data_IF_346450368128
#
_entry.id   IF_346450368128
#
_cell.length_a   1.000
_cell.length_b   1.000
_cell.length_c   1.000
_cell.angle_alpha   90.00
_cell.angle_beta   90.00
_cell.angle_gamma   90.00
#
_symmetry.space_group_name_H-M   'P 1'
#
loop_
_entity.id
_entity.type
_entity.pdbx_description
1 polymer ?
#
# COMPACT_ATOMS: atom_id res chain seq x y z
N UNK A 1 20.08 13.78 12.20
CA UNK A 1 20.88 12.37 12.95
C UNK A 1 21.51 11.83 11.86
N UNK A 2 22.81 11.95 12.15
CA UNK A 2 23.75 11.22 11.20
C UNK A 2 23.77 9.37 11.00
N UNK A 3 22.86 9.07 9.98
CA UNK A 3 22.93 7.55 10.09
C UNK A 3 24.42 7.02 10.03
N UNK A 4 24.59 6.50 11.09
CA UNK A 4 25.95 5.96 11.03
C UNK A 4 25.93 4.44 10.36
N UNK A 5 27.01 4.18 8.67
CA UNK A 5 27.13 2.84 8.27
C UNK A 5 27.48 2.09 9.33
N UNK A 6 27.19 0.62 9.49
CA UNK A 6 27.31 -0.26 9.87
C UNK A 6 28.85 -0.63 9.39
N UNK A 7 29.70 -1.00 10.16
CA UNK A 7 31.42 -1.07 9.97
C UNK A 7 31.65 -2.71 10.39
N UNK A 8 30.83 -3.01 10.90
CA UNK A 8 31.24 -4.82 12.22
C UNK A 8 30.10 -5.51 11.69
N UNK A 9 30.20 -6.63 12.04
CA UNK A 9 28.73 -7.58 11.75
C UNK A 9 28.33 -6.90 13.58
N UNK A 10 27.11 -7.31 13.95
CA UNK A 10 26.97 -7.07 15.53
C UNK A 10 26.13 -8.74 15.41
N UNK A 11 26.52 -8.86 16.82
CA UNK A 11 25.66 -10.43 17.12
C UNK A 11 24.55 -9.90 18.53
N UNK A 12 23.34 -10.45 18.70
CA UNK A 12 22.61 -10.31 19.87
C UNK A 12 22.96 -11.11 21.35
N UNK A 13 23.48 -10.92 22.56
CA UNK A 13 23.51 -11.70 23.47
C UNK A 13 22.64 -10.93 24.55
N UNK A 14 22.13 -11.68 25.62
CA UNK A 14 21.19 -11.29 26.85
C UNK A 14 20.33 -10.15 26.32
N UNK A 15 20.08 -9.79 24.98
CA UNK A 15 19.15 -9.17 24.27
C UNK A 15 20.03 -7.55 23.66
N UNK A 16 21.02 -7.44 23.87
CA UNK A 16 21.94 -6.18 23.84
C UNK A 16 22.79 -6.59 22.28
N UNK A 17 23.16 -5.88 21.72
CA UNK A 17 24.14 -6.27 20.12
C UNK A 17 25.17 -5.60 20.65
N UNK A 18 26.27 -6.28 20.35
CA UNK A 18 27.72 -6.40 20.52
C UNK A 18 28.71 -6.56 19.44
N UNK A 19 29.44 -5.85 19.11
CA UNK A 19 30.20 -6.36 17.82
C UNK A 19 31.00 -7.46 18.04
N UNK A 20 30.88 -8.27 16.73
CA UNK A 20 31.94 -9.50 16.52
C UNK A 20 32.76 -9.46 15.12
N UNK A 21 33.58 -10.44 14.88
CA UNK A 21 34.29 -10.92 13.60
C UNK A 21 33.14 -11.40 12.58
N UNK A 22 34.10 -11.04 11.55
CA UNK A 22 32.61 -12.23 10.48
C UNK A 22 32.87 -13.50 10.39
N UNK A 23 33.72 -13.85 10.86
CA UNK A 23 34.01 -15.51 11.51
C UNK A 23 33.32 -15.73 12.33
N UNK A 24 32.68 -15.04 13.39
CA UNK A 24 32.20 -15.43 14.55
C UNK A 24 30.60 -15.63 14.06
N UNK A 25 30.42 -14.12 13.33
CA UNK A 25 28.48 -14.08 13.03
C UNK A 25 28.09 -14.73 11.78
N UNK A 26 29.21 -15.43 10.87
CA UNK A 26 29.10 -16.43 10.00
C UNK A 26 28.60 -17.82 10.52
N UNK A 27 29.55 -18.32 11.47
CA UNK A 27 29.54 -19.54 12.25
C UNK A 27 28.38 -19.66 12.72
N UNK A 28 27.73 -18.63 13.54
CA UNK A 28 26.60 -17.76 14.43
C UNK A 28 25.53 -18.60 13.53
N UNK A 29 25.53 -17.92 12.19
CA UNK A 29 24.25 -18.15 11.69
C UNK A 29 24.07 -19.27 10.92
N UNK A 30 25.45 -19.79 10.43
CA UNK A 30 24.90 -21.14 9.99
C UNK A 30 24.99 -22.30 10.71
N UNK A 31 25.45 -22.50 12.19
CA UNK A 31 25.02 -23.25 12.90
C UNK A 31 23.17 -22.72 13.21
N UNK A 32 22.88 -21.88 13.37
CA UNK A 32 21.57 -21.24 13.86
C UNK A 32 20.56 -21.99 12.72
N UNK A 33 20.87 -21.45 11.40
CA UNK A 33 20.04 -22.26 10.36
C UNK A 33 20.56 -23.83 10.61
N UNK A 34 21.37 -24.38 10.45
CA UNK A 34 21.21 -26.16 10.81
C UNK A 34 20.84 -26.43 11.84
N UNK A 35 20.65 -26.10 12.53
CA UNK A 35 19.89 -25.95 14.33
C UNK A 35 18.46 -25.87 13.67
N UNK A 36 17.64 -25.45 13.32
CA UNK A 36 16.43 -24.99 13.36
C UNK A 36 15.84 -25.77 11.96
N UNK A 37 16.68 -26.21 10.99
CA UNK A 37 16.34 -27.08 9.56
C UNK A 37 16.48 -28.52 10.32
N UNK A 38 17.17 -28.95 11.26
CA UNK A 38 17.01 -30.59 11.67
C UNK A 38 16.31 -30.74 12.77
N UNK A 39 15.45 -29.71 13.88
CA UNK A 39 14.95 -30.03 14.75
C UNK A 39 13.09 -29.52 13.50
N UNK A 40 13.12 -28.86 12.97
CA UNK A 40 11.51 -28.29 12.27
C UNK A 40 11.54 -28.66 10.79
N UNK A 41 12.75 -28.92 10.24
CA UNK A 41 12.32 -29.25 8.77
C UNK A 41 12.74 -28.05 7.73
N UNK A 42 13.25 -27.93 6.45
CA UNK A 42 13.65 -26.91 6.13
C UNK A 42 12.29 -25.86 5.57
N UNK A 43 11.14 -25.82 6.01
CA UNK A 43 10.14 -25.00 6.00
C UNK A 43 10.19 -24.09 7.25
N UNK A 44 10.95 -24.29 7.98
CA UNK A 44 11.61 -23.53 9.34
C UNK A 44 12.57 -22.20 8.98
N UNK A 45 13.03 -22.03 7.78
CA UNK A 45 13.87 -21.31 6.92
C UNK A 45 12.88 -19.74 5.73
N UNK A 46 13.30 -18.97 6.05
CA UNK A 46 12.95 -18.21 4.79
C UNK A 46 14.02 -17.03 4.21
N UNK A 47 13.89 -16.64 3.37
CA UNK A 47 15.12 -15.80 2.89
C UNK A 47 13.85 -14.98 2.13
N UNK A 48 14.22 -13.25 2.60
CA UNK A 48 13.98 -12.30 1.61
C UNK A 48 15.32 -11.81 0.88
N UNK A 49 15.10 -11.47 -0.35
CA UNK A 49 16.05 -11.20 -1.17
C UNK A 49 15.41 -9.65 -1.38
N UNK A 50 15.90 -8.69 -1.98
CA UNK A 50 16.10 -7.33 -2.40
C UNK A 50 16.51 -7.06 -3.88
N UNK A 51 15.51 -6.02 -4.56
CA UNK A 51 15.49 -5.87 -6.19
C UNK A 51 16.74 -4.57 -5.93
N UNK A 52 17.66 -4.56 -4.68
CA UNK A 52 18.49 -3.50 -4.76
C UNK A 52 19.80 -3.98 -4.84
N UNK A 53 19.57 -5.31 -4.73
CA UNK A 53 21.05 -6.37 -4.75
C UNK A 53 21.17 -6.62 -6.09
N UNK A 54 22.44 -7.26 -6.37
CA UNK A 54 22.69 -7.67 -8.06
C UNK A 54 21.83 -8.89 -8.09
N UNK A 55 21.80 -8.84 -9.76
CA UNK A 55 21.59 -10.11 -10.08
C UNK A 55 21.64 -11.08 -9.55
N UNK A 56 23.60 -11.58 -9.96
CA UNK A 56 24.36 -12.64 -9.07
C UNK A 56 24.42 -13.27 -7.59
N UNK A 57 23.41 -11.81 -6.69
CA UNK A 57 23.32 -11.94 -5.40
C UNK A 57 21.91 -12.63 -4.72
N UNK A 58 21.25 -12.12 -6.19
CA UNK A 58 19.75 -12.51 -6.13
C UNK A 58 19.94 -14.38 -6.80
N UNK A 59 20.52 -14.29 -8.03
CA UNK A 59 20.57 -16.04 -8.01
C UNK A 59 21.22 -17.10 -7.26
N UNK A 60 22.15 -16.34 -6.51
CA UNK A 60 22.75 -17.15 -5.52
C UNK A 60 21.93 -17.46 -3.84
N UNK A 61 21.08 -16.12 -4.03
CA UNK A 61 20.55 -16.10 -2.49
C UNK A 61 19.59 -17.30 -2.65
N UNK A 62 18.43 -17.56 -4.33
CA UNK A 62 17.34 -18.38 -4.25
C UNK A 62 18.00 -19.73 -4.74
N UNK A 63 19.34 -20.10 -5.21
CA UNK A 63 19.95 -21.15 -5.09
C UNK A 63 19.94 -22.06 -3.18
N UNK A 64 20.70 -21.03 -2.72
CA UNK A 64 20.96 -21.16 -1.25
C UNK A 64 19.90 -21.75 -0.48
N UNK A 65 18.54 -21.44 -0.52
CA UNK A 65 17.90 -21.74 -0.15
C UNK A 65 17.05 -22.95 -0.85
N UNK A 66 17.23 -22.89 -1.99
CA UNK A 66 16.44 -23.93 -2.85
C UNK A 66 16.87 -25.11 -3.06
N UNK A 67 18.01 -25.37 -2.84
CA UNK A 67 18.95 -26.05 -3.21
C UNK A 67 20.23 -26.82 -1.73
N UNK A 68 20.53 -25.71 -0.74
CA UNK A 68 21.12 -26.11 0.01
C UNK A 68 20.18 -26.06 1.36
N UNK A 69 18.82 -25.33 1.51
CA UNK A 69 18.33 -25.61 2.23
C UNK A 69 17.14 -26.45 2.21
N UNK A 70 16.78 -26.47 0.91
CA UNK A 70 15.47 -27.32 0.66
C UNK A 70 14.38 -26.81 0.75
N UNK A 71 14.19 -25.56 0.45
CA UNK A 71 12.85 -24.78 0.80
C UNK A 71 12.74 -23.49 -0.60
N UNK A 72 10.99 -23.82 -0.79
CA UNK A 72 10.80 -22.50 -1.52
C UNK A 72 10.83 -20.73 -0.49
N UNK A 73 10.54 -21.32 0.41
CA UNK A 73 10.56 -20.03 1.09
C UNK A 73 11.69 -18.83 0.86
N UNK A 74 11.24 -18.16 -0.43
CA UNK A 74 12.64 -17.15 -0.92
C UNK A 74 11.11 -16.21 -1.36
N UNK A 75 11.47 -14.90 -0.87
CA UNK A 75 10.56 -13.53 -2.06
C UNK A 75 11.68 -13.13 -1.50
N UNK A 76 11.05 -11.33 -1.98
CA UNK A 76 11.59 -10.39 -2.05
C UNK A 76 10.66 -9.29 -2.21
N UNK A 77 11.08 -8.11 -1.83
CA UNK A 77 10.27 -6.52 -1.98
C UNK A 77 9.72 -6.75 -3.19
N UNK A 78 10.04 -7.60 -4.10
CA UNK A 78 8.72 -7.39 -5.44
C UNK A 78 7.52 -7.60 -5.58
N UNK A 79 7.11 -8.98 -4.31
CA UNK A 79 6.01 -9.52 -4.20
C UNK A 79 4.90 -8.25 -3.85
N UNK A 80 5.14 -7.51 -3.34
CA UNK A 80 4.04 -5.84 -2.86
C UNK A 80 4.23 -5.00 -4.13
N UNK A 81 4.91 -4.95 -5.11
CA UNK A 81 5.00 -4.14 -5.67
C UNK A 81 4.36 -4.57 -7.62
N UNK A 82 4.84 -5.56 -7.78
CA UNK A 82 4.85 -6.29 -8.93
C UNK A 82 4.27 -8.11 -9.19
N UNK A 83 4.33 -8.37 -8.28
CA UNK A 83 3.63 -9.94 -8.31
C UNK A 83 2.28 -9.60 -8.65
N UNK A 84 1.36 -8.62 -8.72
CA UNK A 84 0.13 -8.82 -9.34
C UNK A 84 -0.19 -7.97 -11.47
N UNK A 85 1.18 -7.25 -11.52
CA UNK A 85 1.55 -7.15 -12.74
C UNK A 85 2.15 -8.51 -13.59
N UNK A 86 3.08 -8.65 -12.67
CA UNK A 86 3.78 -9.84 -13.44
C UNK A 86 2.65 -11.25 -13.76
N UNK A 87 1.96 -11.56 -13.23
CA UNK A 87 0.60 -12.24 -12.94
C UNK A 87 -0.36 -12.35 -14.20
N UNK A 88 -0.38 -10.55 -14.14
CA UNK A 88 -1.39 -10.43 -15.54
C UNK A 88 -0.45 -10.50 -17.12
N UNK A 89 0.43 -9.80 -17.06
CA UNK A 89 1.31 -9.85 -18.36
C UNK A 89 1.54 -10.81 -18.50
N UNK A 90 2.03 -12.46 -17.71
CA UNK A 90 2.32 -13.06 -17.93
C UNK A 90 1.53 -13.92 -18.74
N UNK A 91 0.13 -14.10 -18.06
CA UNK A 91 -0.97 -14.51 -18.40
C UNK A 91 -1.62 -14.09 -20.21
N UNK A 92 -1.40 -12.46 -20.51
CA UNK A 92 -1.46 -12.15 -22.09
C UNK A 92 -0.38 -12.21 -22.66
N UNK A 93 0.93 -12.14 -22.32
CA UNK A 93 2.13 -11.81 -23.06
C UNK A 93 2.89 -13.27 -22.79
N UNK A 94 2.35 -14.15 -22.06
CA UNK A 94 3.72 -15.23 -21.28
C UNK A 94 4.68 -14.65 -20.57
N UNK A 95 5.30 -13.27 -20.22
CA UNK A 95 5.93 -12.92 -19.90
C UNK A 95 5.85 -11.59 -18.66
N UNK A 96 6.22 -11.55 -17.46
CA UNK A 96 6.07 -10.92 -16.63
C UNK A 96 6.86 -9.42 -16.50
N UNK A 97 7.73 -9.12 -17.64
CA UNK A 97 8.25 -7.83 -18.03
C UNK A 97 7.66 -6.74 -18.79
N UNK A 98 8.36 -5.56 -18.25
CA UNK A 98 7.36 -4.43 -19.24
C UNK A 98 7.87 -5.02 -20.94
N UNK A 99 6.98 -4.60 -21.94
CA UNK A 99 6.76 -4.74 -23.44
C UNK A 99 7.32 -3.67 -24.36
N UNK A 100 7.42 -2.38 -23.81
CA UNK A 100 8.16 -1.76 -24.42
C UNK A 100 9.44 -0.77 -23.60
N UNK A 101 10.05 -0.02 -24.59
CA UNK A 101 11.19 0.75 -24.16
C UNK A 101 11.02 2.11 -23.83
N UNK A 102 11.45 3.04 -23.11
CA UNK A 102 11.57 4.09 -23.10
C UNK A 102 11.36 5.77 -24.09
N UNK A 103 12.10 4.52 -25.52
CA UNK A 103 11.76 5.93 -26.40
C UNK A 103 10.67 5.51 -26.43
N UNK A 104 10.18 4.42 -27.42
CA UNK A 104 9.13 3.98 -27.50
C UNK A 104 7.59 5.25 -27.08
N UNK A 105 7.88 5.71 -25.99
CA UNK A 105 7.04 6.65 -25.63
C UNK A 105 7.22 8.38 -26.50
N UNK A 106 8.53 8.48 -26.59
CA UNK A 106 9.02 9.83 -27.30
C UNK A 106 8.13 10.19 -28.68
N UNK A 107 7.57 8.54 -29.19
CA UNK A 107 6.93 8.72 -30.80
C UNK A 107 5.51 8.41 -30.73
N UNK A 108 5.13 8.10 -29.71
CA UNK A 108 3.75 7.60 -29.47
C UNK A 108 2.65 9.06 -29.68
N UNK A 109 1.35 8.15 -29.90
CA UNK A 109 0.42 9.59 -30.67
C UNK A 109 -0.52 9.91 -29.37
N UNK A 110 -0.44 8.61 -28.35
CA UNK A 110 -1.44 8.52 -27.36
C UNK A 110 -0.57 8.14 -25.95
N UNK A 111 -0.72 8.45 -25.00
CA UNK A 111 -0.25 8.07 -23.59
C UNK A 111 -1.51 8.25 -22.43
N UNK A 112 -1.11 7.09 -22.02
CA UNK A 112 -1.90 6.65 -20.71
C UNK A 112 -1.37 6.45 -19.48
N UNK A 113 -1.14 7.72 -18.31
CA UNK A 113 -0.44 7.48 -17.16
C UNK A 113 -1.95 6.64 -16.24
N UNK A 114 -1.62 5.52 -16.11
CA UNK A 114 -2.73 5.05 -15.47
C UNK A 114 -2.02 4.37 -13.69
N UNK A 115 -2.55 5.08 -12.75
CA UNK A 115 -2.09 5.21 -11.45
C UNK A 115 -0.58 5.14 -11.30
N UNK A 116 -0.19 6.33 -12.05
CA UNK A 116 1.39 5.96 -12.25
C UNK A 116 1.97 7.92 -12.05
N UNK A 117 2.71 7.62 -10.93
CA UNK A 117 3.19 9.12 -10.24
C UNK A 117 4.73 9.38 -11.26
N UNK A 118 4.70 9.08 -12.24
CA UNK A 118 6.05 9.05 -13.20
C UNK A 118 6.96 10.13 -12.41
N UNK A 119 6.50 11.49 -12.60
CA UNK A 119 7.58 12.75 -12.45
C UNK A 119 7.91 12.74 -10.85
N UNK A 120 7.68 11.85 -9.81
CA UNK A 120 7.77 11.86 -8.56
C UNK A 120 8.56 10.63 -8.51
N UNK A 121 7.73 9.39 -9.03
CA UNK A 121 8.85 8.18 -8.82
C UNK A 121 9.85 7.26 -9.82
N UNK A 122 9.82 8.36 -11.07
CA UNK A 122 10.44 7.54 -12.47
C UNK A 122 10.78 9.10 -13.04
N UNK A 123 11.45 9.72 -12.45
CA UNK A 123 11.55 11.29 -12.73
C UNK A 123 12.77 11.49 -14.65
N UNK A 124 13.64 10.45 -14.62
CA UNK A 124 14.47 10.35 -15.87
C UNK A 124 13.28 9.57 -16.73
N UNK A 125 12.57 8.76 -16.62
CA UNK A 125 11.30 8.04 -17.86
C UNK A 125 10.60 9.30 -17.80
N UNK A 126 10.37 10.08 -17.24
CA UNK A 126 9.44 11.26 -17.59
C UNK A 126 9.85 12.37 -18.25
N UNK A 127 11.22 12.17 -17.88
CA UNK A 127 11.82 13.17 -19.29
C UNK A 127 11.39 12.72 -20.65
N UNK A 128 11.63 11.29 -21.13
CA UNK A 128 10.92 10.36 -22.08
C UNK A 128 9.13 11.57 -22.34
N UNK A 129 9.05 11.24 -21.42
CA UNK A 129 7.51 11.45 -21.43
C UNK A 129 7.44 13.04 -21.83
N UNK A 130 7.93 13.56 -21.13
CA UNK A 130 8.22 15.65 -21.73
C UNK A 130 8.54 15.85 -23.21
N UNK A 131 9.30 14.82 -23.59
CA UNK A 131 9.66 15.07 -25.16
C UNK A 131 8.67 14.28 -26.23
N UNK A 132 7.82 13.09 -25.77
CA UNK A 132 6.95 13.27 -26.60
C UNK A 132 5.76 14.01 -26.17
N UNK A 133 5.49 14.58 -25.55
CA UNK A 133 4.19 16.38 -25.19
C UNK A 133 5.11 17.10 -25.82
N UNK A 134 6.43 17.46 -26.17
CA UNK A 134 6.84 18.26 -27.20
C UNK A 134 6.74 17.78 -28.25
N UNK A 135 6.96 16.62 -29.09
CA UNK A 135 6.78 16.22 -29.93
C UNK A 135 4.66 16.17 -30.39
N UNK A 136 4.22 16.35 -29.29
CA UNK A 136 2.83 16.63 -29.63
C UNK A 136 1.97 15.62 -29.19
N UNK A 137 2.38 14.93 -28.62
CA UNK A 137 1.73 13.65 -28.32
C UNK A 137 0.42 13.76 -27.39
N UNK A 138 -0.91 13.39 -26.97
CA UNK A 138 -1.83 13.62 -26.00
C UNK A 138 -1.59 12.62 -25.14
N UNK A 139 -1.22 13.13 -23.79
CA UNK A 139 -1.72 12.38 -22.67
C UNK A 139 -2.48 12.62 -21.56
N UNK A 140 -3.07 11.64 -21.02
CA UNK A 140 -4.29 11.30 -20.55
C UNK A 140 -3.70 10.97 -18.74
N UNK A 141 -4.11 11.17 -17.88
CA UNK A 141 -3.93 10.47 -16.22
C UNK A 141 -5.21 10.14 -15.89
N UNK A 142 -4.74 8.93 -15.33
CA UNK A 142 -6.10 8.28 -14.71
C UNK A 142 -5.41 7.58 -13.10
N UNK A 143 -5.76 9.03 -11.84
CA UNK A 143 -5.56 8.51 -10.81
C UNK A 143 -6.05 9.31 -9.94
N UNK A 144 -6.70 8.61 -8.58
CA UNK A 144 -7.36 9.36 -7.57
C UNK A 144 -7.16 10.46 -7.46
N UNK A 145 -5.65 10.74 -7.20
CA UNK A 145 -4.86 11.98 -6.56
C UNK A 145 -4.34 13.01 -8.26
N UNK A 146 -4.74 14.49 -8.20
CA UNK A 146 -3.73 15.39 -9.00
C UNK A 146 -2.09 15.31 -8.78
N UNK A 147 -1.60 14.56 -9.34
CA UNK A 147 -0.17 14.69 -8.80
C UNK A 147 0.63 15.48 -9.95
N UNK A 148 1.59 15.47 -9.44
CA UNK A 148 2.53 16.15 -10.29
C UNK A 148 2.66 16.19 -11.87
N UNK A 149 2.59 14.56 -12.18
CA UNK A 149 2.57 13.77 -13.11
C UNK A 149 1.37 14.28 -14.03
N UNK A 150 0.19 14.58 -13.35
CA UNK A 150 -1.28 14.71 -14.01
C UNK A 150 -1.32 16.49 -14.35
N UNK A 151 -0.13 17.01 -13.86
CA UNK A 151 0.09 18.59 -14.75
C UNK A 151 0.51 18.92 -16.20
N UNK A 152 0.68 17.89 -16.59
CA UNK A 152 1.39 17.64 -17.72
C UNK A 152 0.14 16.69 -18.76
N UNK A 153 -1.00 16.29 -18.48
CA UNK A 153 -1.83 15.73 -19.15
C UNK A 153 -3.11 16.77 -19.87
N UNK A 154 -3.08 16.15 -21.00
CA UNK A 154 -4.87 17.15 -21.48
C UNK A 154 -5.79 17.10 -20.59
N UNK A 155 -5.72 16.08 -20.04
CA UNK A 155 -7.11 15.19 -19.05
C UNK A 155 -6.76 14.25 -17.84
N UNK A 156 -7.18 14.97 -16.88
CA UNK A 156 -6.70 14.39 -15.80
C UNK A 156 -8.11 13.48 -15.41
N UNK A 157 -8.42 11.94 -15.02
CA UNK A 157 -9.26 11.46 -14.71
C UNK A 157 -9.36 11.08 -13.38
N UNK A 158 -9.88 11.75 -12.58
CA UNK A 158 -9.81 11.90 -10.69
C UNK A 158 -10.83 9.60 -10.86
N UNK A 159 -10.30 9.19 -10.05
CA UNK A 159 -11.35 7.97 -9.50
C UNK A 159 -11.16 8.20 -7.77
N UNK A 160 -12.45 7.83 -7.38
CA UNK A 160 -12.91 7.54 -6.13
C UNK A 160 -12.78 6.15 -6.22
N UNK A 161 -11.74 5.95 -5.43
CA UNK A 161 -12.04 4.83 -5.09
C UNK A 161 -12.53 3.58 -4.09
N UNK A 162 -12.73 4.27 -2.90
CA UNK A 162 -13.74 4.10 -1.93
C UNK A 162 -15.56 3.86 -2.13
N UNK A 163 -15.61 4.54 -3.37
CA UNK A 163 -17.25 5.22 -3.19
C UNK A 163 -18.16 3.79 -3.05
N UNK A 164 -17.65 2.25 -3.16
CA UNK A 164 -18.81 1.16 -2.62
C UNK A 164 -18.02 0.68 -1.57
N UNK A 165 -17.17 1.57 -0.55
CA UNK A 165 -16.65 0.71 0.55
C UNK A 165 -17.53 1.20 1.79
N UNK A 166 -17.71 0.73 3.15
CA UNK A 166 -17.63 1.33 4.19
C UNK A 166 -16.68 1.21 5.09
N UNK A 167 -16.16 2.08 5.47
CA UNK A 167 -14.92 2.18 6.48
C UNK A 167 -15.47 2.13 7.81
N UNK A 168 -14.77 1.11 8.55
CA UNK A 168 -15.24 0.86 9.84
C UNK A 168 -13.84 0.77 10.72
N UNK A 169 -13.74 1.85 11.57
CA UNK A 169 -12.72 1.99 12.74
C UNK A 169 -12.79 1.98 14.38
N UNK A 170 -11.87 1.34 14.96
CA UNK A 170 -12.10 0.92 16.44
C UNK A 170 -12.13 1.74 17.39
N UNK A 171 -11.57 3.03 16.35
CA UNK A 171 -11.03 4.25 17.49
C UNK A 171 -12.26 5.32 17.21
N UNK A 172 -11.52 6.57 17.39
CA UNK A 172 -12.32 7.84 17.10
C UNK A 172 -12.55 8.32 16.07
N UNK A 173 -13.71 8.90 15.14
CA UNK A 173 -13.98 9.56 14.12
C UNK A 173 -13.14 10.93 14.50
N UNK A 174 -11.92 11.33 14.33
CA UNK A 174 -11.13 12.34 14.12
C UNK A 174 -11.73 13.53 12.92
N UNK A 175 -11.62 14.11 12.91
CA UNK A 175 -11.56 15.63 12.01
C UNK A 175 -10.63 14.87 10.45
N UNK A 176 -9.66 14.68 10.58
CA UNK A 176 -8.92 14.21 9.68
C UNK A 176 -8.52 12.67 9.36
N UNK A 177 -9.41 11.82 10.00
CA UNK A 177 -9.98 10.51 9.76
C UNK A 177 -11.46 10.90 8.85
N UNK A 178 -11.67 11.40 9.06
CA UNK A 178 -12.97 12.08 8.35
C UNK A 178 -12.53 12.40 6.79
N UNK A 179 -11.78 13.98 7.18
CA UNK A 179 -10.88 14.32 6.37
C UNK A 179 -10.77 13.44 4.84
N UNK A 180 -9.85 12.47 5.58
CA UNK A 180 -8.90 11.08 4.34
C UNK A 180 -10.14 10.24 4.03
N UNK A 181 -11.86 10.07 4.64
CA UNK A 181 -12.40 9.05 4.01
C UNK A 181 -12.98 9.99 3.06
N UNK A 182 -13.00 11.26 3.41
CA UNK A 182 -14.30 12.09 2.37
C UNK A 182 -12.93 12.08 1.11
N UNK A 183 -11.79 12.07 1.04
CA UNK A 183 -10.92 12.18 -0.12
C UNK A 183 -10.62 11.19 -0.54
N UNK A 184 -11.05 10.02 0.00
CA UNK A 184 -11.29 8.84 -0.68
C UNK A 184 -12.48 8.46 -1.50
N UNK A 185 -13.22 9.04 -1.26
CA UNK A 185 -14.39 8.96 -1.87
C UNK A 185 -15.16 7.59 -0.54
N UNK A 186 -15.10 7.47 0.43
CA UNK A 186 -15.95 6.92 1.34
C UNK A 186 -17.23 7.29 1.12
N UNK A 187 -18.75 6.57 1.17
CA UNK A 187 -19.84 6.62 1.14
C UNK A 187 -20.10 6.86 2.93
N UNK A 188 -19.63 5.86 3.43
CA UNK A 188 -20.09 5.84 5.31
C UNK A 188 -18.57 5.34 6.01
N UNK A 189 -18.53 6.21 7.08
CA UNK A 189 -17.48 5.83 8.38
C UNK A 189 -18.35 5.71 9.78
N UNK A 190 -17.76 4.49 9.43
CA UNK A 190 -18.45 4.24 10.99
C UNK A 190 -17.35 4.18 12.56
N UNK A 191 -17.08 4.40 13.31
CA UNK A 191 -16.87 4.42 14.27
C UNK A 191 -17.34 3.83 15.64
N UNK A 192 -16.46 3.47 16.79
CA UNK A 192 -17.00 2.74 17.88
C UNK A 192 -16.89 3.61 19.16
N UNK A 193 -16.27 5.17 18.95
CA UNK A 193 -15.89 6.14 19.95
C UNK A 193 -17.37 7.45 19.38
N UNK A 194 -17.58 7.95 19.64
CA UNK A 194 -17.82 9.71 19.61
C UNK A 194 -17.12 10.20 18.64
N UNK A 195 -17.63 10.81 17.45
CA UNK A 195 -17.04 11.48 16.89
C UNK A 195 -16.52 12.99 17.34
N UNK A 196 -15.78 13.86 16.51
CA UNK A 196 -15.35 15.55 17.07
C UNK A 196 -16.10 16.42 16.31
N UNK A 197 -16.45 17.65 16.88
CA UNK A 197 -18.29 18.16 16.16
C UNK A 197 -17.58 18.59 14.76
N UNK A 198 -16.29 19.05 14.36
CA UNK A 198 -15.72 19.54 13.59
C UNK A 198 -15.39 18.27 12.46
N UNK A 199 -15.76 16.92 12.72
CA UNK A 199 -15.80 15.90 11.51
C UNK A 199 -17.38 15.61 11.53
N UNK A 200 -18.09 16.40 12.75
CA UNK A 200 -19.26 15.78 12.26
C UNK A 200 -19.93 17.07 11.19
N UNK A 201 -19.72 17.91 11.35
CA UNK A 201 -19.87 19.20 10.67
C UNK A 201 -19.10 19.00 8.52
N UNK A 202 -18.16 18.63 9.36
CA UNK A 202 -17.49 18.21 7.38
C UNK A 202 -18.12 16.76 6.90
N UNK A 203 -18.63 15.95 7.60
CA UNK A 203 -19.15 15.15 7.00
C UNK A 203 -20.49 14.92 6.58
N UNK A 204 -21.19 16.30 7.27
CA UNK A 204 -22.22 16.57 6.81
C UNK A 204 -22.23 17.56 5.36
N UNK A 205 -21.32 18.59 5.44
CA UNK A 205 -20.44 19.20 3.93
C UNK A 205 -20.49 18.42 2.78
N UNK A 206 -19.60 17.73 3.26
CA UNK A 206 -19.36 16.48 2.25
C UNK A 206 -19.63 15.43 1.76
N UNK A 207 -21.55 15.40 2.31
CA UNK A 207 -22.40 14.00 2.55
C UNK A 207 -22.07 12.67 2.10
N UNK A 208 -20.82 12.55 3.51
CA UNK A 208 -20.41 11.63 4.04
C UNK A 208 -21.67 10.95 5.44
N UNK A 209 -21.46 9.68 5.13
CA UNK A 209 -22.69 9.53 6.41
C UNK A 209 -21.67 8.83 7.19
N UNK A 210 -21.46 9.52 8.73
CA UNK A 210 -21.34 9.20 9.44
C UNK A 210 -21.61 8.65 10.83
N UNK A 211 -21.16 7.77 11.49
CA UNK A 211 -21.66 7.17 12.48
C UNK A 211 -20.59 7.04 13.91
N UNK A 212 -21.01 7.06 14.88
CA UNK A 212 -20.04 7.10 16.01
C UNK A 212 -21.03 6.12 17.03
N UNK A 213 -20.41 5.79 18.22
CA UNK A 213 -20.81 4.83 19.29
C UNK A 213 -21.32 3.36 18.34
N UNK A 214 -20.67 2.80 17.32
CA UNK A 214 -21.29 1.53 17.42
C UNK A 214 -20.54 0.37 18.04
N UNK A 215 -21.89 0.07 18.45
CA UNK A 215 -22.42 -1.55 19.57
C UNK A 215 -23.01 -2.97 19.02
N UNK A 216 -22.58 -3.62 18.21
CA UNK A 216 -23.23 -4.80 17.74
C UNK A 216 -24.54 -3.75 16.69
N UNK A 217 -25.79 -3.95 17.40
CA UNK A 217 -26.76 -3.81 16.61
C UNK A 217 -27.04 -1.80 17.14
N UNK A 218 -26.66 -1.30 18.10
CA UNK A 218 -26.62 -0.15 18.20
C UNK A 218 -25.58 0.97 17.82
N UNK A 219 -26.14 2.20 17.32
CA UNK A 219 -25.55 2.89 16.89
C UNK A 219 -25.48 4.61 16.74
N UNK A 220 -25.34 5.74 17.03
CA UNK A 220 -25.77 6.96 16.62
C UNK A 220 -25.23 7.68 14.82
N UNK A 221 -26.05 8.06 14.36
CA UNK A 221 -25.58 8.69 13.36
C UNK A 221 -25.51 10.27 13.75
N UNK A 222 -24.30 10.60 13.07
CA UNK A 222 -24.12 12.03 13.10
C UNK A 222 -24.36 12.79 11.71
N UNK A 223 -24.04 12.49 10.65
CA UNK A 223 -24.63 12.95 9.30
C UNK A 223 -25.34 11.60 8.31
N UNK A 224 -26.05 12.27 7.79
CA UNK A 224 -26.63 11.51 6.93
C UNK A 224 -27.23 10.40 6.67
N UNK A 225 -28.05 10.26 8.16
CA UNK A 225 -29.33 9.69 8.26
C UNK A 225 -30.02 9.21 7.11
N UNK A 226 -30.67 10.12 6.67
CA UNK A 226 -31.54 10.01 5.36
C UNK A 226 -31.33 9.14 4.55
N UNK A 227 -30.09 8.75 4.26
CA UNK A 227 -29.41 7.76 3.79
C UNK A 227 -29.28 6.13 4.10
N UNK A 228 -30.30 5.63 5.33
CA UNK A 228 -30.12 4.89 6.29
C UNK A 228 -31.28 4.19 6.23
N UNK A 229 -31.84 3.17 6.04
CA UNK A 229 -33.25 2.50 6.20
C UNK A 229 -33.32 2.11 7.67
N UNK A 230 -33.55 2.84 8.58
CA UNK A 230 -33.52 2.50 9.99
C UNK A 230 -34.79 1.85 10.53
N UNK A 231 -36.13 1.92 9.67
CA UNK A 231 -36.79 1.20 10.18
C UNK A 231 -37.30 -0.62 10.18
N UNK A 232 -36.43 -1.49 9.72
CA UNK A 232 -36.51 -2.37 9.20
C UNK A 232 -36.01 -3.66 10.68
N UNK A 233 -35.15 -2.03 11.59
CA UNK A 233 -34.39 -3.00 12.78
C UNK A 233 -34.94 -2.53 14.52
N UNK A 234 -36.40 -1.98 14.18
CA UNK A 234 -37.00 -1.92 15.48
C UNK A 234 -37.82 -2.96 16.20
N UNK A 235 -37.08 -3.84 16.88
CA UNK A 235 -37.56 -4.56 17.71
C UNK A 235 -37.73 -3.55 18.59
N UNK A 236 -38.63 -3.31 19.82
CA UNK A 236 -38.85 -2.95 20.66
C UNK A 236 -38.17 -1.93 21.54
N UNK A 237 -37.66 -0.70 21.21
CA UNK A 237 -36.32 -0.11 22.47
C UNK A 237 -36.70 1.21 21.72
N UNK A 238 -37.46 2.37 22.53
CA UNK A 238 -37.91 3.98 22.98
C UNK A 238 -36.48 4.88 22.05
N UNK A 239 -37.24 5.68 21.10
CA UNK A 239 -36.70 6.59 20.63
C UNK A 239 -35.83 8.16 21.18
N UNK A 240 -34.36 7.83 21.41
CA UNK A 240 -34.18 8.63 22.04
C UNK A 240 -32.58 10.08 20.68
N UNK A 241 -33.35 10.53 20.21
CA UNK A 241 -32.70 11.48 19.38
C UNK A 241 -32.97 12.73 20.57
N UNK A 242 -30.84 12.75 21.04
CA UNK A 242 -30.79 13.95 21.39
C UNK A 242 -29.79 14.61 20.77
N UNK A 243 -29.97 15.79 20.11
CA UNK A 243 -29.21 16.74 19.44
C UNK A 243 -28.42 17.56 20.64
N UNK A 244 -27.18 17.72 21.09
CA UNK A 244 -26.68 18.70 21.70
C UNK A 244 -26.66 19.99 20.83
N UNK A 245 -27.04 20.90 22.19
CA UNK A 245 -26.94 22.89 22.03
C UNK A 245 -25.73 23.23 22.05
#
# INVERSE_FOLDING_TARGET
MSYGRLTHPLVRENGVLRRATREEALERAAESFRRNVAEHGPDSFAMLSCARSTNEMNYIGQKFTRVVIGTNNVDSCNRTCHAPSVAGLSAVFGSGGGTSSYQEVEDTDVMVMWGSAARNAHPIFFQHVLKGIHNGVRMFAVDPRRTGTAQWDDLWLGLNVLRGTVLMVSGRASFELVQKAVMGGVPVLAAVSAPSSLAAELASEEGLTLIGFLRGTSMNVYAGERRLDLTSGAGNGSAGARLPG
#
